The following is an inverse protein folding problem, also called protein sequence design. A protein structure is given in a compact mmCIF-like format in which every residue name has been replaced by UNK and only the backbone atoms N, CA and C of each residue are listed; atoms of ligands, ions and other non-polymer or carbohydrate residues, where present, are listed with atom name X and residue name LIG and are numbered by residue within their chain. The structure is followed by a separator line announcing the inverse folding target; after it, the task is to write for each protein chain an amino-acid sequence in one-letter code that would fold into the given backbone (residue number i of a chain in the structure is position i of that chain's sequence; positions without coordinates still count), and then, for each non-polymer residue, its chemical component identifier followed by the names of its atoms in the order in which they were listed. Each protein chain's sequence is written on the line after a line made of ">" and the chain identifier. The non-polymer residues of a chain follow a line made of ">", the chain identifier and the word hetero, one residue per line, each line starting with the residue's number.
data_IF_750356572374
#
_entry.id   IF_750356572374
#
_cell.length_a   1.000
_cell.length_b   1.000
_cell.length_c   1.000
_cell.angle_alpha   90.00
_cell.angle_beta   90.00
_cell.angle_gamma   90.00
#
_symmetry.space_group_name_H-M   'P 1'
#
loop_
_entity.id
_entity.type
_entity.pdbx_description
1 polymer ?
#
# COMPACT_ATOMS: atom_id res chain seq x y z
N UNK A 1 -6.07 61.69 -79.38
CA UNK A 1 -6.82 60.39 -78.48
C UNK A 1 -6.51 59.93 -78.06
N UNK A 2 -6.69 59.06 -76.43
CA UNK A 2 -6.65 58.29 -75.66
C UNK A 2 -7.39 58.75 -74.53
N UNK A 3 -8.19 58.57 -74.69
CA UNK A 3 -9.05 58.67 -72.79
C UNK A 3 -9.14 57.34 -72.08
N UNK A 4 -7.94 57.67 -71.20
CA UNK A 4 -7.84 56.53 -69.83
C UNK A 4 -9.05 56.58 -69.29
N UNK A 5 -10.01 55.59 -68.87
CA UNK A 5 -11.25 54.97 -68.34
C UNK A 5 -10.86 55.48 -66.75
N UNK A 6 -11.82 55.88 -66.30
CA UNK A 6 -11.31 56.27 -64.47
C UNK A 6 -11.79 55.10 -63.90
N UNK A 7 -11.49 54.71 -62.95
CA UNK A 7 -11.91 53.20 -61.90
C UNK A 7 -12.98 53.96 -61.06
N UNK A 8 -14.04 53.17 -61.41
CA UNK A 8 -15.78 53.46 -60.54
C UNK A 8 -15.01 53.36 -59.02
N UNK A 9 -15.31 54.63 -58.64
CA UNK A 9 -15.80 54.43 -57.08
C UNK A 9 -16.49 53.55 -56.66
N UNK A 10 -16.31 52.46 -55.79
CA UNK A 10 -17.43 51.65 -54.96
C UNK A 10 -17.38 52.37 -53.76
N UNK A 11 -18.52 52.92 -52.82
CA UNK A 11 -18.40 53.11 -52.19
C UNK A 11 -18.84 52.08 -50.91
N UNK A 12 -17.54 51.44 -50.19
CA UNK A 12 -17.31 51.05 -48.74
C UNK A 12 -18.78 51.26 -48.05
N UNK A 13 -19.07 49.82 -47.12
CA UNK A 13 -20.04 50.42 -46.53
C UNK A 13 -19.83 50.58 -45.77
N UNK A 14 -20.32 51.23 -44.24
CA UNK A 14 -20.26 51.57 -43.46
C UNK A 14 -20.08 50.72 -42.54
N UNK A 15 -18.53 50.70 -41.84
CA UNK A 15 -18.00 49.88 -40.95
C UNK A 15 -18.61 49.65 -39.69
N UNK A 16 -19.65 48.55 -39.53
CA UNK A 16 -20.40 48.51 -38.16
C UNK A 16 -19.56 48.76 -36.67
N UNK A 17 -19.71 49.86 -36.35
CA UNK A 17 -19.39 49.83 -34.91
C UNK A 17 -19.51 48.88 -34.09
N UNK A 18 -19.29 48.33 -33.24
CA UNK A 18 -20.01 47.70 -32.20
C UNK A 18 -20.70 48.29 -31.09
N UNK A 19 -21.97 48.38 -31.45
CA UNK A 19 -22.76 49.20 -30.38
C UNK A 19 -22.59 48.62 -28.74
N UNK A 20 -21.66 49.81 -28.26
CA UNK A 20 -21.39 48.96 -26.48
C UNK A 20 -22.47 49.15 -25.96
N UNK A 21 -23.01 48.22 -25.64
CA UNK A 21 -24.64 47.87 -25.16
C UNK A 21 -23.89 48.06 -23.28
N UNK A 22 -24.73 49.02 -22.71
CA UNK A 22 -24.47 49.75 -21.63
C UNK A 22 -24.75 48.22 -20.52
N UNK A 23 -23.42 47.80 -20.15
CA UNK A 23 -23.41 46.91 -19.75
C UNK A 23 -23.97 46.81 -18.21
N UNK A 24 -25.39 46.69 -18.27
CA UNK A 24 -25.96 46.48 -16.87
C UNK A 24 -25.10 46.66 -15.04
N UNK A 25 -24.67 46.80 -14.85
CA UNK A 25 -24.03 47.12 -13.69
C UNK A 25 -24.92 46.05 -12.80
N UNK A 26 -23.85 45.02 -12.20
CA UNK A 26 -24.61 44.18 -11.48
C UNK A 26 -24.95 44.80 -10.17
N UNK A 27 -26.24 45.07 -9.52
CA UNK A 27 -26.29 45.50 -8.27
C UNK A 27 -25.55 44.72 -7.39
N UNK A 28 -24.18 44.39 -6.49
CA UNK A 28 -24.22 44.30 -5.72
C UNK A 28 -25.31 43.46 -4.78
N UNK A 29 -25.92 42.16 -4.62
CA UNK A 29 -26.81 41.70 -3.83
C UNK A 29 -26.23 42.20 -2.68
N UNK A 30 -27.23 42.69 -1.85
CA UNK A 30 -27.10 42.91 -0.03
C UNK A 30 -27.41 41.66 0.48
N UNK A 31 -26.37 41.07 0.77
CA UNK A 31 -26.43 40.34 1.85
C UNK A 31 -27.17 40.05 2.70
N UNK A 32 -28.67 39.24 3.13
CA UNK A 32 -29.65 39.79 4.58
C UNK A 32 -28.67 39.17 5.82
N UNK A 33 -28.49 39.75 6.49
CA UNK A 33 -27.87 39.19 8.07
C UNK A 33 -28.16 37.52 8.43
N UNK A 34 -29.80 36.97 7.69
CA UNK A 34 -29.39 35.70 7.61
C UNK A 34 -28.46 34.99 6.91
N UNK A 35 -28.05 35.64 5.27
CA UNK A 35 -27.46 34.70 4.42
C UNK A 35 -26.02 34.95 5.26
N UNK A 36 -25.49 35.98 6.04
CA UNK A 36 -24.04 36.26 6.92
C UNK A 36 -24.08 34.87 7.51
N UNK A 37 -24.83 34.69 8.54
CA UNK A 37 -25.40 33.46 9.86
C UNK A 37 -25.39 32.04 8.68
N UNK A 38 -25.45 31.64 7.39
CA UNK A 38 -25.46 30.91 7.43
C UNK A 38 -24.52 30.38 6.50
N UNK A 39 -23.98 31.55 6.19
CA UNK A 39 -22.02 31.17 5.74
C UNK A 39 -21.12 31.46 6.64
N UNK A 40 -21.24 31.51 7.94
CA UNK A 40 -20.56 31.72 9.21
C UNK A 40 -20.46 30.39 9.76
N UNK A 41 -21.89 29.55 9.70
CA UNK A 41 -22.62 28.33 9.86
C UNK A 41 -21.55 27.55 9.05
N UNK A 42 -22.10 27.51 7.65
CA UNK A 42 -21.32 26.76 6.55
C UNK A 42 -19.94 26.71 7.07
N UNK A 43 -18.90 27.59 7.12
CA UNK A 43 -17.61 27.55 7.24
C UNK A 43 -17.11 26.86 8.50
N UNK A 44 -18.05 27.20 9.54
CA UNK A 44 -17.74 26.18 10.71
C UNK A 44 -17.76 24.73 10.83
N UNK A 45 -19.13 24.59 9.51
CA UNK A 45 -18.79 22.75 9.10
C UNK A 45 -18.13 22.32 8.32
N UNK A 46 -17.66 23.10 7.40
CA UNK A 46 -16.51 22.70 7.25
C UNK A 46 -15.39 22.70 7.89
N UNK A 47 -14.78 23.90 8.54
CA UNK A 47 -13.61 23.68 9.06
C UNK A 47 -13.76 22.61 10.17
N UNK A 48 -14.93 21.81 10.63
CA UNK A 48 -14.76 21.10 11.72
C UNK A 48 -14.77 19.53 10.63
N UNK A 49 -15.48 19.26 9.78
CA UNK A 49 -15.16 18.29 8.78
C UNK A 49 -13.64 17.97 7.93
N UNK A 50 -13.13 19.11 8.18
CA UNK A 50 -11.72 18.97 7.33
C UNK A 50 -10.72 18.79 8.88
N UNK A 51 -11.02 19.13 10.02
CA UNK A 51 -10.18 19.19 11.21
C UNK A 51 -10.99 17.55 11.46
N UNK A 52 -11.67 16.98 11.27
CA UNK A 52 -12.30 15.70 11.35
C UNK A 52 -11.60 14.46 10.43
N UNK A 53 -11.64 14.77 8.95
CA UNK A 53 -10.05 14.39 8.03
C UNK A 53 -8.85 13.95 8.52
N UNK A 54 -8.32 15.25 9.05
CA UNK A 54 -6.71 15.56 10.01
C UNK A 54 -6.50 14.41 11.11
N UNK A 55 -7.80 14.00 12.04
CA UNK A 55 -8.03 13.42 13.10
C UNK A 55 -7.96 11.70 12.80
N UNK A 56 -8.40 11.78 11.49
CA UNK A 56 -8.35 10.15 11.04
C UNK A 56 -7.28 9.63 10.64
N UNK A 57 -6.77 10.71 9.75
CA UNK A 57 -5.15 10.54 9.34
C UNK A 57 -4.08 10.17 10.98
N UNK A 58 -4.16 10.70 11.98
CA UNK A 58 -3.82 10.17 13.04
C UNK A 58 -4.00 8.89 13.83
N UNK A 59 -5.12 8.55 13.48
CA UNK A 59 -5.69 6.73 13.80
C UNK A 59 -5.32 6.04 13.26
N UNK A 60 -5.23 6.27 11.55
CA UNK A 60 -5.17 5.50 10.60
C UNK A 60 -3.54 5.14 10.34
N UNK A 61 -2.66 6.28 10.96
CA UNK A 61 -1.16 6.09 11.06
C UNK A 61 -1.15 4.80 12.25
N UNK A 62 -1.28 5.21 13.63
CA UNK A 62 -1.42 3.92 14.27
C UNK A 62 -1.51 2.80 14.15
N UNK A 63 -2.98 2.43 13.50
CA UNK A 63 -3.57 1.40 13.01
C UNK A 63 -2.05 1.21 11.97
N UNK A 64 -1.94 1.71 11.01
CA UNK A 64 -0.86 0.72 10.24
C UNK A 64 0.21 0.60 10.71
N UNK A 65 1.04 1.37 12.05
CA UNK A 65 1.95 1.00 12.96
C UNK A 65 1.52 -0.21 13.58
N UNK A 66 0.15 -0.81 14.22
CA UNK A 66 0.37 -1.59 14.81
C UNK A 66 0.07 -3.25 14.11
N UNK A 67 -0.24 -2.67 12.60
CA UNK A 67 -0.17 -3.63 11.55
C UNK A 67 1.29 -4.47 11.27
N UNK A 68 1.48 -3.21 11.04
CA UNK A 68 3.19 -3.93 10.36
C UNK A 68 3.77 -4.44 12.07
N UNK A 69 3.63 -4.17 12.85
CA UNK A 69 3.95 -4.95 14.19
C UNK A 69 3.53 -6.29 14.27
N UNK A 70 2.22 -6.59 13.93
CA UNK A 70 1.76 -7.64 14.12
C UNK A 70 2.30 -8.39 13.37
N UNK A 71 2.25 -8.41 11.76
CA UNK A 71 2.68 -9.12 10.69
C UNK A 71 4.56 -9.36 11.02
N UNK A 72 5.25 -8.82 11.87
CA UNK A 72 6.48 -9.09 12.18
C UNK A 72 6.34 -10.27 13.32
N UNK A 73 5.21 -9.99 14.46
CA UNK A 73 5.22 -10.45 15.35
C UNK A 73 4.86 -11.85 14.72
N UNK A 74 3.94 -12.32 13.78
CA UNK A 74 3.18 -13.52 13.07
C UNK A 74 4.89 -14.21 12.18
N UNK A 75 5.49 -13.53 11.67
CA UNK A 75 6.37 -13.99 10.84
C UNK A 75 7.67 -14.74 11.69
N UNK A 76 7.63 -13.98 12.81
CA UNK A 76 8.89 -14.55 13.89
C UNK A 76 8.17 -15.61 14.84
N UNK A 77 7.10 -15.35 14.93
CA UNK A 77 6.54 -16.96 15.36
C UNK A 77 6.13 -18.22 14.39
N UNK A 78 5.94 -17.75 13.11
CA UNK A 78 5.96 -18.90 12.01
C UNK A 78 7.66 -19.29 11.92
N UNK A 79 8.93 -18.66 11.75
CA UNK A 79 9.82 -18.88 11.98
C UNK A 79 10.47 -19.47 12.95
N UNK A 80 10.43 -19.19 14.49
CA UNK A 80 10.05 -19.89 15.44
C UNK A 80 9.54 -21.09 15.11
N UNK A 81 8.36 -21.79 14.56
CA UNK A 81 7.81 -23.11 14.75
C UNK A 81 8.00 -23.94 13.39
N UNK A 82 9.01 -22.69 12.64
CA UNK A 82 9.62 -23.99 11.17
C UNK A 82 10.91 -24.46 12.10
N UNK A 83 11.68 -23.79 12.98
CA UNK A 83 12.75 -24.45 13.43
C UNK A 83 12.58 -25.12 14.36
N UNK A 84 11.16 -25.29 15.54
CA UNK A 84 11.26 -25.92 16.28
C UNK A 84 10.84 -27.37 15.15
N UNK A 85 9.97 -27.11 14.77
CA UNK A 85 9.29 -28.81 13.48
C UNK A 85 10.87 -29.53 12.70
N UNK A 86 11.82 -28.50 12.51
CA UNK A 86 13.41 -28.93 11.68
C UNK A 86 13.78 -29.25 12.85
N UNK A 87 14.24 -28.92 14.22
CA UNK A 87 14.80 -29.46 15.25
C UNK A 87 13.99 -30.94 16.00
N UNK A 88 12.78 -31.10 15.94
CA UNK A 88 12.03 -31.95 16.35
C UNK A 88 11.96 -33.48 15.45
N UNK A 89 11.99 -33.23 14.17
CA UNK A 89 12.24 -34.11 13.05
C UNK A 89 13.18 -34.70 13.16
N UNK A 90 15.14 -33.57 13.39
CA UNK A 90 16.37 -34.33 14.02
C UNK A 90 15.68 -35.31 15.09
N UNK A 91 15.55 -34.79 15.98
CA UNK A 91 15.79 -35.50 17.28
C UNK A 91 14.75 -36.83 16.94
N UNK A 92 13.89 -36.70 16.15
CA UNK A 92 13.02 -37.78 15.85
C UNK A 92 13.16 -38.89 14.64
N UNK A 93 13.74 -38.70 13.83
CA UNK A 93 14.34 -39.53 12.90
C UNK A 93 15.32 -40.54 12.98
N UNK A 94 16.25 -40.56 13.97
CA UNK A 94 17.06 -41.86 14.65
C UNK A 94 16.03 -42.69 15.15
N UNK A 95 15.02 -42.43 16.19
CA UNK A 95 14.33 -42.84 16.71
C UNK A 95 13.01 -43.34 15.86
N UNK A 96 12.52 -42.98 14.83
CA UNK A 96 12.18 -43.43 13.21
C UNK A 96 12.44 -44.68 12.85
N UNK A 97 13.70 -44.54 12.64
CA UNK A 97 14.78 -45.52 11.72
C UNK A 97 14.85 -46.90 12.63
N UNK A 98 15.22 -46.35 13.70
CA UNK A 98 15.01 -47.65 15.02
C UNK A 98 14.13 -48.25 15.22
N UNK A 99 12.56 -47.54 15.17
CA UNK A 99 11.61 -48.66 15.34
C UNK A 99 11.55 -49.32 14.17
N UNK A 100 11.58 -48.78 12.70
CA UNK A 100 11.31 -49.41 11.57
C UNK A 100 12.11 -50.65 11.86
N UNK A 101 13.83 -50.01 11.71
CA UNK A 101 14.59 -51.67 12.19
C UNK A 101 14.26 -52.76 12.87
N UNK A 102 13.68 -52.19 14.21
CA UNK A 102 13.24 -52.98 15.20
C UNK A 102 11.56 -53.92 14.75
N UNK A 103 11.05 -53.07 14.21
CA UNK A 103 9.54 -53.60 14.41
C UNK A 103 9.40 -54.47 12.81
N UNK A 104 10.03 -53.44 11.73
CA UNK A 104 9.31 -54.14 10.62
C UNK A 104 10.39 -54.99 9.78
N UNK A 105 11.65 -54.61 10.43
CA UNK A 105 13.14 -55.55 9.64
C UNK A 105 13.79 -56.82 10.79
N UNK A 106 13.01 -56.89 11.94
CA UNK A 106 12.70 -57.65 12.64
C UNK A 106 15.12 -57.23 13.32
N UNK A 107 15.28 -56.50 13.32
CA UNK A 107 17.02 -55.86 13.48
C UNK A 107 17.36 -55.92 14.53
N UNK A 108 17.73 -56.95 15.50
CA UNK A 108 17.93 -56.19 16.66
C UNK A 108 19.55 -56.10 17.05
N UNK A 109 19.78 -54.92 18.27
CA UNK A 109 21.10 -54.73 18.04
C UNK A 109 22.11 -55.71 18.63
N UNK A 110 23.45 -55.40 17.72
CA UNK A 110 24.32 -56.69 17.53
C UNK A 110 25.12 -56.66 19.81
N UNK A 111 25.26 -57.59 19.58
CA UNK A 111 26.24 -58.15 20.69
C UNK A 111 27.28 -57.21 20.75
N UNK A 112 28.48 -57.02 21.94
CA UNK A 112 29.67 -56.19 21.81
C UNK A 112 30.50 -57.43 21.30
N UNK A 113 30.82 -58.62 21.24
CA UNK A 113 31.48 -59.27 20.58
C UNK A 113 31.34 -59.16 18.78
N UNK A 114 30.45 -58.54 18.21
CA UNK A 114 30.21 -58.41 17.01
C UNK A 114 30.45 -56.89 15.95
N UNK A 115 30.97 -56.15 17.30
CA UNK A 115 31.12 -54.54 16.95
C UNK A 115 32.52 -54.85 16.44
N UNK A 116 32.89 -54.30 14.93
CA UNK A 116 34.41 -54.17 15.41
C UNK A 116 34.58 -52.57 14.94
N UNK A 117 35.58 -51.99 15.56
CA UNK A 117 36.07 -50.91 15.40
C UNK A 117 36.87 -50.69 14.64
N UNK A 118 36.40 -49.81 13.62
CA UNK A 118 37.41 -49.46 12.45
C UNK A 118 38.25 -48.18 12.59
N UNK A 119 38.88 -48.18 13.41
CA UNK A 119 39.29 -46.65 14.18
C UNK A 119 40.92 -46.54 14.71
N UNK A 120 41.38 -48.13 14.82
CA UNK A 120 42.73 -47.98 15.45
C UNK A 120 43.79 -48.68 14.03
N UNK A 121 44.67 -48.58 13.92
CA UNK A 121 45.72 -49.00 12.63
C UNK A 121 46.14 -50.33 13.66
N UNK A 122 46.20 -51.06 13.94
CA UNK A 122 46.65 -52.35 14.60
C UNK A 122 47.88 -52.86 13.93
N UNK A 123 48.96 -53.00 14.43
CA UNK A 123 50.18 -53.19 14.12
C UNK A 123 50.29 -54.33 13.53
N UNK A 124 50.90 -54.39 12.04
CA UNK A 124 50.92 -55.68 11.16
C UNK A 124 52.28 -56.63 11.44
N UNK A 125 51.96 -57.68 11.81
CA UNK A 125 53.02 -58.46 12.02
C UNK A 125 52.94 -60.07 11.31
#
# INVERSE_FOLDING_TARGET
>A
MLVAKQPLYQPQPPLRQPVRTPQKKAKAARLTDGDKRLIITAVLLTAVLSFGMIWRFAAVNDLQTRVNQLERSIAALEDENATLIIQLKQLSAPKEIENRAQLELGMRWPEQNQIISVGEPGPEH
#
